data_IF_587967259872
#
_entry.id   IF_587967259872
#
_cell.length_a   1.000
_cell.length_b   1.000
_cell.length_c   1.000
_cell.angle_alpha   90.00
_cell.angle_beta   90.00
_cell.angle_gamma   90.00
#
_symmetry.space_group_name_H-M   'P 1'
#
loop_
_entity.id
_entity.type
_entity.pdbx_description
1 polymer ?
#
# COMPACT_ATOMS: atom_id res chain seq x y z
N UNK A 1 -0.06 0.06 24.95
CA UNK A 1 0.82 -0.47 23.59
C UNK A 1 -0.17 -0.76 22.99
N UNK A 2 -0.49 0.00 21.31
CA UNK A 2 -1.14 -0.62 20.43
C UNK A 2 -0.03 -0.56 18.83
N UNK A 3 -0.37 -1.75 18.27
CA UNK A 3 0.35 -1.60 17.06
C UNK A 3 -0.88 -0.98 15.98
N UNK A 4 -0.22 -0.13 14.99
CA UNK A 4 -1.32 0.26 13.67
C UNK A 4 -0.77 -0.32 12.37
N UNK A 5 -1.42 -1.21 12.11
CA UNK A 5 -1.13 -1.73 10.40
C UNK A 5 -2.05 -0.73 9.42
N UNK A 6 -1.08 0.18 8.07
CA UNK A 6 -1.58 0.98 7.21
C UNK A 6 -1.50 -0.05 5.96
N UNK A 7 -2.31 -0.12 5.27
CA UNK A 7 -1.87 -0.25 3.83
C UNK A 7 -2.25 0.52 2.71
N UNK A 8 -1.56 0.83 1.82
CA UNK A 8 -1.50 1.65 0.73
C UNK A 8 -1.06 0.97 -0.18
N UNK A 9 -1.50 1.67 -1.45
CA UNK A 9 -1.46 1.57 -2.96
C UNK A 9 -0.65 2.53 -3.35
N UNK A 10 -0.03 3.52 -2.93
CA UNK A 10 0.64 4.84 -3.23
C UNK A 10 2.27 4.02 -2.55
N UNK A 11 3.47 4.17 -2.95
CA UNK A 11 4.31 4.14 -2.63
C UNK A 11 4.96 5.60 -0.97
N UNK A 12 5.16 5.20 -0.32
CA UNK A 12 5.36 6.43 0.69
C UNK A 12 5.98 8.00 0.24
N UNK A 13 6.72 7.85 -0.66
CA UNK A 13 7.62 9.10 -1.33
C UNK A 13 6.83 9.78 -1.62
N UNK A 14 5.16 9.40 -2.26
CA UNK A 14 4.49 9.76 -3.07
C UNK A 14 3.40 10.66 -2.26
N UNK A 15 3.21 10.45 -0.73
CA UNK A 15 2.32 10.63 0.50
C UNK A 15 2.42 12.34 0.36
N UNK A 16 3.55 12.56 0.45
CA UNK A 16 3.05 13.80 0.31
C UNK A 16 3.15 15.01 -0.60
N UNK A 17 3.07 14.58 -1.38
CA UNK A 17 2.55 15.03 -3.14
C UNK A 17 0.99 14.82 -3.09
N UNK A 18 0.22 13.78 -2.20
CA UNK A 18 -1.09 13.90 -2.38
C UNK A 18 -1.78 14.37 -0.93
N UNK A 19 -1.05 14.59 0.09
CA UNK A 19 -1.33 14.92 1.52
C UNK A 19 -1.66 16.64 1.05
N UNK A 20 -2.82 17.15 0.90
CA UNK A 20 -2.33 18.71 0.25
C UNK A 20 -2.23 19.95 1.20
N UNK A 21 -2.03 19.39 2.51
CA UNK A 21 -1.40 20.00 3.34
C UNK A 21 -0.09 19.13 4.16
N UNK A 22 1.27 20.39 3.67
CA UNK A 22 2.69 19.87 4.20
C UNK A 22 2.53 19.94 5.30
N UNK A 23 2.10 21.06 6.47
CA UNK A 23 2.03 20.81 7.57
C UNK A 23 1.55 19.71 8.30
N UNK A 24 0.40 18.97 8.02
CA UNK A 24 -0.72 18.05 7.87
C UNK A 24 0.48 16.34 7.55
N UNK A 25 0.74 16.76 6.10
CA UNK A 25 2.07 15.72 5.79
C UNK A 25 3.07 14.93 6.76
N UNK A 26 3.55 16.33 6.73
CA UNK A 26 4.54 16.30 8.47
C UNK A 26 4.62 15.41 9.33
N UNK A 27 3.30 16.38 10.45
CA UNK A 27 2.70 15.61 11.57
C UNK A 27 2.19 13.97 11.20
N UNK A 28 1.60 13.87 10.41
CA UNK A 28 1.22 12.31 9.64
C UNK A 28 2.20 11.04 9.39
N UNK A 29 2.91 11.70 8.84
CA UNK A 29 4.52 10.97 8.62
C UNK A 29 5.57 10.98 9.54
N UNK A 30 5.51 11.53 10.34
CA UNK A 30 6.53 11.50 11.33
C UNK A 30 5.59 10.67 13.03
N UNK A 31 4.26 10.61 12.75
CA UNK A 31 3.80 9.60 13.40
C UNK A 31 3.33 8.36 13.11
N UNK A 32 3.60 8.02 11.78
CA UNK A 32 3.04 6.58 11.11
C UNK A 32 4.20 6.52 10.79
N UNK A 33 5.69 6.91 10.21
CA UNK A 33 6.70 6.30 9.25
C UNK A 33 7.58 5.94 10.40
N UNK A 34 7.87 7.14 11.32
CA UNK A 34 9.40 7.26 12.20
C UNK A 34 9.86 6.00 12.74
N UNK A 35 8.55 4.69 13.63
CA UNK A 35 8.75 3.45 13.69
C UNK A 35 8.36 2.76 12.59
N UNK A 36 7.93 2.75 11.55
CA UNK A 36 7.14 1.19 10.77
C UNK A 36 8.18 0.84 10.29
N UNK A 37 8.21 -0.72 10.43
CA UNK A 37 8.27 -1.34 9.48
C UNK A 37 7.65 -1.32 7.74
N UNK A 38 8.36 -0.68 7.11
CA UNK A 38 8.22 -1.05 5.14
C UNK A 38 8.02 -2.35 5.18
N UNK A 39 6.74 -2.43 4.39
CA UNK A 39 7.11 -4.04 3.39
C UNK A 39 6.30 -3.66 2.20
N UNK A 40 7.20 -3.35 0.98
CA UNK A 40 6.96 -3.31 -0.13
C UNK A 40 6.05 -4.40 -0.98
N UNK A 41 4.81 -4.26 -1.43
CA UNK A 41 4.09 -5.62 -2.24
C UNK A 41 4.59 -5.71 -3.43
N UNK A 42 4.87 -6.83 -3.86
CA UNK A 42 4.77 -6.82 -5.72
C UNK A 42 3.91 -7.91 -5.85
N UNK A 43 4.13 -7.81 -6.94
CA UNK A 43 3.45 -9.67 -8.30
C UNK A 43 1.73 -8.95 -8.42
N UNK A 44 1.06 -9.86 -9.19
CA UNK A 44 -0.31 -10.06 -9.55
C UNK A 44 -1.18 -9.56 -8.81
N UNK A 45 -2.35 -9.14 -9.25
CA UNK A 45 -3.23 -8.74 -8.37
C UNK A 45 -3.68 -10.87 -7.58
N UNK A 46 -3.68 -11.21 -6.28
CA UNK A 46 -4.41 -12.56 -6.21
C UNK A 46 -6.18 -12.78 -6.45
N UNK A 47 -6.32 -11.29 -6.91
CA UNK A 47 -8.08 -11.76 -7.27
C UNK A 47 -8.28 -12.10 -8.01
N UNK A 48 -6.99 -12.06 -9.82
CA UNK A 48 -7.16 -12.81 -10.55
C UNK A 48 -6.78 -14.08 -10.34
N UNK A 49 -6.26 -14.40 -10.01
CA UNK A 49 -5.31 -15.85 -9.59
C UNK A 49 -6.76 -16.82 -8.67
N UNK A 50 -7.47 -15.87 -8.21
CA UNK A 50 -8.69 -16.84 -7.34
C UNK A 50 -9.53 -16.96 -8.42
N UNK A 51 -9.97 -16.07 -9.40
CA UNK A 51 -11.22 -16.23 -10.32
C UNK A 51 -11.10 -17.57 -11.17
N UNK A 52 -12.30 -18.28 -10.94
CA UNK A 52 -12.22 -19.51 -11.58
C UNK A 52 -12.47 -19.89 -13.26
N UNK A 53 -12.17 -18.39 -13.84
CA UNK A 53 -12.14 -18.04 -15.26
C UNK A 53 -10.72 -17.62 -15.72
N UNK A 54 -9.85 -17.34 -15.08
CA UNK A 54 -8.47 -16.86 -15.36
C UNK A 54 -7.63 -18.08 -15.31
N UNK A 55 -8.16 -19.27 -15.40
CA UNK A 55 -7.99 -20.48 -15.37
C UNK A 55 -7.83 -20.93 -16.35
N UNK A 56 -8.99 -21.00 -17.48
CA UNK A 56 -9.51 -21.32 -18.57
C UNK A 56 -9.00 -21.14 -19.82
N UNK A 57 -8.89 -19.67 -19.82
CA UNK A 57 -7.96 -19.21 -20.98
C UNK A 57 -6.68 -19.22 -21.17
N UNK A 58 -6.28 -20.14 -20.08
CA UNK A 58 -4.24 -20.53 -20.66
C UNK A 58 -4.06 -21.72 -20.99
N UNK A 59 -5.07 -22.64 -21.28
CA UNK A 59 -4.94 -23.52 -21.88
C UNK A 59 -5.41 -23.64 -23.33
N UNK A 60 -5.79 -22.85 -23.80
CA UNK A 60 -6.54 -22.97 -25.35
C UNK A 60 -5.67 -22.43 -26.24
#
# INVERSE_FOLDING_TARGET
RRSTIVTSQLPLDRWYEIIANPTLADAILDRLVHNAYRIDLTGESMRKQRSPRASETAQA
#
